data_IF_644281671720
#
_entry.id   IF_644281671720
#
_cell.length_a   1.000
_cell.length_b   1.000
_cell.length_c   1.000
_cell.angle_alpha   90.00
_cell.angle_beta   90.00
_cell.angle_gamma   90.00
#
_symmetry.space_group_name_H-M   'P 1'
#
loop_
_entity.id
_entity.type
_entity.pdbx_description
1 polymer ?
#
# COMPACT_ATOMS: atom_id res chain seq x y z
N UNK A 1 18.29 2.76 12.72
CA UNK A 1 18.69 2.35 10.91
C UNK A 1 17.92 1.66 10.66
N UNK A 2 17.31 2.21 9.35
CA UNK A 2 16.65 1.46 8.81
C UNK A 2 16.97 0.02 7.98
N UNK A 3 16.38 -0.98 8.52
CA UNK A 3 16.81 -2.15 7.98
C UNK A 3 16.27 -2.51 6.13
N UNK A 4 17.28 -1.70 5.59
CA UNK A 4 17.69 -2.06 4.17
C UNK A 4 16.99 -3.32 3.47
N UNK A 5 17.55 -4.20 4.04
CA UNK A 5 17.69 -5.79 3.48
C UNK A 5 16.23 -6.35 3.34
N UNK A 6 15.35 -5.94 4.69
CA UNK A 6 13.83 -6.47 4.79
C UNK A 6 13.57 -5.30 3.78
N UNK A 7 13.78 -4.16 3.60
CA UNK A 7 12.40 -3.18 3.00
C UNK A 7 13.14 -3.36 1.01
N UNK A 8 14.33 -3.89 0.76
CA UNK A 8 14.39 -4.35 -0.51
C UNK A 8 13.63 -6.04 -0.94
N UNK A 9 13.75 -6.79 -0.28
CA UNK A 9 13.07 -7.97 0.15
C UNK A 9 11.16 -7.33 -0.22
N UNK A 10 10.71 -6.42 0.45
CA UNK A 10 9.49 -6.32 0.39
C UNK A 10 8.79 -5.06 -0.62
N UNK A 11 9.81 -4.06 -1.00
CA UNK A 11 9.21 -3.67 -2.16
C UNK A 11 10.36 -3.41 -3.44
N UNK A 12 11.42 -3.87 -2.99
CA UNK A 12 12.07 -4.22 -4.70
C UNK A 12 13.80 -3.61 -4.79
N UNK A 13 14.43 -4.12 -5.14
CA UNK A 13 15.97 -4.14 -4.85
C UNK A 13 16.69 -3.03 -5.36
N UNK A 14 15.88 -2.21 -6.54
CA UNK A 14 15.54 -0.97 -6.60
C UNK A 14 15.61 0.28 -5.56
N UNK A 15 15.58 0.17 -4.40
CA UNK A 15 14.78 0.97 -3.28
C UNK A 15 16.48 1.74 -2.71
N UNK A 16 16.41 2.54 -2.52
CA UNK A 16 17.86 3.17 -1.83
C UNK A 16 17.54 3.86 -0.58
N UNK A 17 18.06 4.09 0.29
CA UNK A 17 17.83 4.72 1.68
C UNK A 17 17.42 5.85 1.05
N UNK A 18 17.95 6.79 0.30
CA UNK A 18 18.08 8.39 -0.47
C UNK A 18 16.20 8.30 -0.46
N UNK A 19 15.91 7.35 -1.27
CA UNK A 19 14.39 6.98 -1.77
C UNK A 19 13.16 8.04 -0.79
N UNK A 20 13.30 7.14 0.76
CA UNK A 20 12.94 6.98 1.94
C UNK A 20 13.42 8.39 2.51
N UNK A 21 14.36 9.41 2.29
CA UNK A 21 14.61 10.30 3.13
C UNK A 21 13.58 11.49 3.91
N UNK A 22 12.29 11.29 3.51
CA UNK A 22 11.14 11.76 4.00
C UNK A 22 10.36 10.52 4.37
N UNK A 23 10.39 9.51 4.21
CA UNK A 23 9.90 8.33 4.74
C UNK A 23 10.37 7.92 6.37
N UNK A 24 9.28 7.89 7.25
CA UNK A 24 9.66 7.18 8.23
C UNK A 24 9.26 5.70 7.76
N UNK A 25 10.38 4.34 8.48
CA UNK A 25 9.77 3.28 8.52
C UNK A 25 10.21 1.91 9.55
N UNK A 26 9.39 1.35 9.62
CA UNK A 26 9.36 0.67 10.37
C UNK A 26 9.48 -1.14 10.08
N UNK A 27 10.52 -1.82 9.47
CA UNK A 27 10.59 -3.14 8.93
C UNK A 27 11.01 -3.98 9.41
N UNK A 28 10.54 -4.93 9.66
CA UNK A 28 10.61 -6.50 10.11
C UNK A 28 10.42 -7.80 9.92
N UNK A 29 11.14 -8.56 9.62
CA UNK A 29 11.01 -10.11 8.72
C UNK A 29 10.41 -10.29 7.66
N UNK A 30 8.63 -10.20 7.98
CA UNK A 30 7.95 -10.30 6.68
C UNK A 30 6.40 -8.91 6.70
N UNK A 31 6.94 -7.82 7.26
CA UNK A 31 6.05 -7.09 7.42
C UNK A 31 7.20 -5.44 7.39
N UNK A 32 6.15 -4.24 6.58
CA UNK A 32 6.79 -2.76 6.54
C UNK A 32 5.81 -2.19 7.49
N UNK A 33 5.94 -0.76 7.35
CA UNK A 33 4.71 0.33 7.68
C UNK A 33 5.66 1.67 7.08
N UNK A 34 5.20 2.53 6.27
CA UNK A 34 6.17 3.37 5.82
C UNK A 34 4.96 4.52 6.03
N UNK A 35 5.22 5.49 6.61
CA UNK A 35 4.85 6.88 6.89
C UNK A 35 5.82 8.27 6.30
N UNK A 36 4.72 8.71 5.17
CA UNK A 36 5.25 9.91 4.76
C UNK A 36 5.44 11.31 5.72
N UNK A 37 6.36 11.39 6.62
CA UNK A 37 6.10 12.05 7.55
C UNK A 37 6.66 13.28 7.44
N UNK A 38 7.37 13.72 6.01
CA UNK A 38 8.07 14.87 5.38
C UNK A 38 7.99 15.30 4.12
N UNK A 39 7.61 14.19 3.49
CA UNK A 39 6.59 14.24 1.94
C UNK A 39 6.65 12.51 0.95
N UNK A 40 6.44 12.81 -0.16
CA UNK A 40 6.69 11.77 -0.66
C UNK A 40 7.48 10.61 -0.51
N UNK A 41 7.75 9.20 -0.79
CA UNK A 41 8.76 8.49 -1.08
C UNK A 41 9.37 8.66 -2.16
N UNK A 42 10.42 8.87 -3.00
CA UNK A 42 10.50 9.01 -4.33
C UNK A 42 10.43 7.95 -5.04
N UNK A 43 10.56 6.71 -4.99
CA UNK A 43 10.00 5.44 -5.21
C UNK A 43 8.85 5.38 -5.77
N UNK A 44 7.97 5.86 -4.83
CA UNK A 44 6.71 5.82 -5.05
C UNK A 44 5.88 6.46 -6.51
N UNK A 45 6.63 7.66 -7.07
CA UNK A 45 5.82 8.51 -7.94
C UNK A 45 6.90 8.09 -9.48
N UNK A 46 7.55 7.08 -9.26
CA UNK A 46 7.65 6.16 -10.75
C UNK A 46 6.81 5.92 -11.28
N UNK A 47 6.76 5.87 -12.92
CA UNK A 47 5.58 4.99 -13.19
C UNK A 47 5.65 4.00 -13.46
N UNK A 48 4.49 3.07 -12.97
CA UNK A 48 4.80 1.37 -13.54
C UNK A 48 5.77 0.40 -12.75
N UNK A 49 6.04 1.25 -11.64
CA UNK A 49 6.77 0.44 -10.40
C UNK A 49 6.03 -0.53 -9.86
N UNK A 50 6.82 -1.65 -9.25
CA UNK A 50 5.97 -2.99 -9.26
C UNK A 50 6.98 -2.94 -7.78
N UNK A 51 5.88 -4.11 -7.06
CA UNK A 51 6.39 -4.90 -5.89
C UNK A 51 6.38 -6.17 -5.74
N UNK A 52 7.43 -7.18 -4.94
CA UNK A 52 7.46 -8.03 -4.59
C UNK A 52 6.22 -8.65 -3.72
N UNK A 53 5.96 -7.67 -2.89
CA UNK A 53 4.90 -8.10 -1.97
C UNK A 53 3.53 -7.30 -2.05
N UNK A 54 2.58 -7.90 -0.95
CA UNK A 54 0.91 -7.16 -0.98
C UNK A 54 1.70 -5.92 -0.51
N UNK A 55 1.07 -4.48 -1.32
CA UNK A 55 0.93 -3.36 -1.13
C UNK A 55 -0.46 -2.81 -0.25
N UNK A 56 -0.51 -2.29 1.00
CA UNK A 56 -2.06 -1.70 1.42
C UNK A 56 -1.55 -0.13 1.75
N UNK A 57 -2.55 0.30 1.32
CA UNK A 57 -2.11 1.76 1.39
C UNK A 57 -3.72 2.29 2.13
N UNK A 58 -3.53 3.27 3.07
CA UNK A 58 -4.56 3.46 3.72
C UNK A 58 -4.47 5.17 3.80
N UNK A 59 -5.48 6.06 3.25
CA UNK A 59 -5.93 7.40 3.19
C UNK A 59 -6.28 8.11 4.28
N UNK A 60 -5.49 9.42 4.67
CA UNK A 60 -5.94 10.15 5.83
C UNK A 60 -5.90 11.72 5.20
N UNK A 61 -7.73 11.54 4.36
CA UNK A 61 -7.71 13.07 4.01
C UNK A 61 -8.69 12.89 3.22
N UNK A 62 -9.60 14.00 3.15
CA UNK A 62 -10.80 14.24 2.96
C UNK A 62 -11.17 15.08 1.33
N UNK A 63 -9.62 15.49 0.69
CA UNK A 63 -9.63 16.38 -0.74
C UNK A 63 -9.49 15.92 -1.71
N UNK A 64 -8.17 15.32 -1.19
CA UNK A 64 -7.24 14.42 -2.46
C UNK A 64 -6.53 13.15 -2.51
N UNK A 65 -7.21 12.28 -3.10
CA UNK A 65 -7.17 10.83 -2.73
C UNK A 65 -6.02 10.53 -3.95
N UNK A 66 -5.11 9.92 -3.44
CA UNK A 66 -4.03 9.19 -4.65
C UNK A 66 -4.21 8.68 -5.87
N UNK A 67 -5.61 7.67 -5.82
CA UNK A 67 -6.18 7.13 -7.04
C UNK A 67 -7.63 7.04 -6.71
N UNK A 68 -7.83 7.87 -8.30
CA UNK A 68 -9.41 7.57 -8.75
C UNK A 68 -10.40 7.19 -8.99
N UNK A 69 -11.65 6.83 -9.29
CA UNK A 69 -12.85 8.39 -8.44
C UNK A 69 -12.92 8.28 -6.87
N UNK A 70 -12.80 9.60 -6.75
CA UNK A 70 -13.49 10.34 -5.17
C UNK A 70 -14.56 9.66 -4.61
N UNK A 71 -14.65 9.12 -3.59
CA UNK A 71 -15.56 8.56 -3.10
C UNK A 71 -16.04 9.21 -1.80
N UNK A 72 -17.11 9.45 -0.98
CA UNK A 72 -17.45 10.58 0.03
C UNK A 72 -17.57 8.88 1.22
N UNK A 73 -16.29 10.16 2.17
CA UNK A 73 -16.20 9.03 3.32
C UNK A 73 -16.93 9.34 4.71
N UNK A 74 -17.60 8.51 5.53
CA UNK A 74 -18.42 8.90 6.50
C UNK A 74 -17.00 9.20 7.11
N UNK A 75 -17.45 10.49 8.43
CA UNK A 75 -16.73 10.91 9.83
C UNK A 75 -16.34 9.23 10.40
N UNK A 76 -14.63 9.31 10.35
CA UNK A 76 -13.93 7.97 10.95
C UNK A 76 -13.56 7.17 10.24
N UNK A 77 -13.79 7.33 9.21
CA UNK A 77 -13.63 5.95 8.15
C UNK A 77 -12.25 6.58 7.10
N UNK A 78 -11.95 5.33 6.72
CA UNK A 78 -10.54 5.59 6.02
C UNK A 78 -10.39 5.15 4.42
N UNK A 79 -10.28 5.58 3.49
CA UNK A 79 -10.04 4.87 2.08
C UNK A 79 -8.91 3.62 2.52
N UNK A 80 -8.58 2.56 2.07
CA UNK A 80 -7.87 1.42 1.78
C UNK A 80 -8.01 0.42 0.60
N UNK A 81 -6.72 0.50 -0.20
CA UNK A 81 -6.91 0.32 -1.29
C UNK A 81 -5.64 -1.30 -1.09
N UNK A 82 -5.41 -2.37 -1.74
CA UNK A 82 -4.95 -3.30 -1.72
C UNK A 82 -4.34 -3.59 -3.12
N UNK A 83 -2.86 -3.78 -3.32
CA UNK A 83 -2.22 -4.22 -4.81
C UNK A 83 -1.52 -5.45 -4.61
N UNK A 84 -1.97 -6.69 -4.99
CA UNK A 84 -1.13 -7.64 -5.32
C UNK A 84 0.20 -7.70 -5.53
N UNK A 85 1.16 -8.68 -5.56
CA UNK A 85 2.48 -8.47 -6.20
C UNK A 85 2.53 -8.47 -7.19
N UNK A 86 3.72 -7.82 -8.06
CA UNK A 86 4.03 -7.75 -9.35
C UNK A 86 3.05 -7.30 -10.22
N UNK A 87 1.90 -5.81 -10.10
CA UNK A 87 1.27 -5.71 -10.36
C UNK A 87 1.45 -3.99 -10.74
N UNK A 88 1.71 -3.64 -11.90
CA UNK A 88 2.29 -2.45 -12.21
C UNK A 88 1.61 -0.81 -11.68
N UNK A 89 1.76 -0.16 -11.10
CA UNK A 89 1.03 1.31 -10.62
C UNK A 89 1.70 2.27 -10.58
N UNK A 90 1.06 3.30 -10.38
CA UNK A 90 2.04 4.74 -9.28
C UNK A 90 0.93 5.37 -8.85
N UNK A 91 1.89 6.23 -7.64
CA UNK A 91 1.02 6.66 -6.82
C UNK A 91 0.94 8.39 -7.48
N UNK A 92 -0.27 9.14 -7.68
CA UNK A 92 -0.04 10.11 -7.70
C UNK A 92 0.29 11.63 -7.04
N UNK A 93 1.20 11.98 -7.33
CA UNK A 93 2.35 13.19 -6.68
C UNK A 93 1.12 14.00 -6.33
N UNK A 94 0.29 13.72 -4.85
CA UNK A 94 -0.55 14.95 -4.58
C UNK A 94 0.34 16.19 -3.76
N UNK A 95 0.38 16.82 -2.87
CA UNK A 95 1.41 18.29 -2.11
C UNK A 95 1.83 17.77 -0.98
N UNK A 96 0.84 16.78 -0.16
CA UNK A 96 0.68 16.28 0.99
C UNK A 96 0.14 15.00 1.03
N UNK A 97 0.63 14.00 0.92
CA UNK A 97 0.71 12.55 1.72
C UNK A 97 -0.06 12.15 2.57
N UNK A 98 -1.30 12.68 2.80
CA UNK A 98 -1.74 11.85 4.19
C UNK A 98 -2.20 10.17 3.93
N UNK A 99 -0.76 9.40 3.41
CA UNK A 99 -1.18 7.99 3.78
C UNK A 99 -0.45 7.53 4.54
N UNK A 100 -0.97 5.99 4.62
CA UNK A 100 0.37 4.85 4.91
C UNK A 100 0.50 3.86 4.15
N UNK A 101 1.76 2.99 4.12
CA UNK A 101 1.86 2.07 2.84
C UNK A 101 2.52 0.94 4.14
N UNK A 102 1.35 -0.17 3.95
CA UNK A 102 1.98 -1.61 4.56
C UNK A 102 2.38 -2.42 3.48
N UNK A 103 3.52 -3.53 3.92
CA UNK A 103 3.69 -4.01 2.92
C UNK A 103 3.78 -5.59 3.98
N UNK A 104 3.68 -6.28 3.12
CA UNK A 104 3.46 -7.50 3.52
C UNK A 104 4.20 -8.71 2.80
N UNK A 105 5.38 -9.36 3.25
CA UNK A 105 6.13 -10.81 2.31
C UNK A 105 4.97 -11.42 1.92
N UNK A 106 4.78 -12.01 0.06
CA UNK A 106 3.93 -12.40 -0.72
C UNK A 106 3.57 -14.22 0.03
N UNK A 107 4.52 -14.97 0.63
CA UNK A 107 4.20 -15.93 0.81
C UNK A 107 3.48 -16.08 2.56
N UNK A 108 4.09 -15.45 3.35
CA UNK A 108 3.75 -15.08 4.21
C UNK A 108 1.81 -14.54 4.48
N UNK A 109 2.15 -13.61 3.56
CA UNK A 109 0.32 -13.34 3.15
C UNK A 109 -0.54 -14.56 3.04
N UNK A 110 -0.35 -15.33 2.00
CA UNK A 110 -1.01 -16.17 1.18
C UNK A 110 -0.84 -17.05 2.19
N UNK A 111 0.35 -17.78 2.81
CA UNK A 111 -0.08 -19.01 3.92
C UNK A 111 -0.93 -18.39 5.11
N UNK A 112 -1.08 -16.69 5.56
CA UNK A 112 -2.27 -16.88 6.44
C UNK A 112 -3.45 -16.50 6.02
N UNK A 113 -4.02 -15.99 4.61
CA UNK A 113 -4.99 -16.09 4.12
C UNK A 113 -5.62 -17.21 4.12
N UNK A 114 -5.07 -18.31 3.56
CA UNK A 114 -5.71 -19.59 3.41
C UNK A 114 -6.03 -20.40 4.86
N UNK A 115 -6.15 -19.82 5.75
CA UNK A 115 -6.32 -20.25 7.05
C UNK A 115 -8.28 -19.85 7.09
N UNK A 116 -8.25 -19.18 6.23
CA UNK A 116 -9.44 -18.38 6.23
C UNK A 116 -10.38 -18.97 5.14
N UNK A 117 -9.64 -18.94 3.88
CA UNK A 117 -10.42 -18.85 2.54
C UNK A 117 -9.77 -19.62 2.01
N UNK A 118 -10.10 -20.39 0.78
CA UNK A 118 -10.09 -21.80 -0.60
C UNK A 118 -9.06 -21.04 -1.30
N UNK A 119 -9.26 -19.77 -1.75
CA UNK A 119 -8.38 -19.46 -2.82
C UNK A 119 -7.46 -17.77 -2.06
N UNK A 120 -6.71 -17.50 -2.95
CA UNK A 120 -5.70 -16.32 -3.20
C UNK A 120 -6.23 -14.85 -3.74
N UNK A 121 -6.93 -14.27 -3.56
CA UNK A 121 -7.37 -13.13 -4.39
C UNK A 121 -6.19 -12.45 -5.30
N UNK A 122 -6.66 -12.34 -6.07
CA UNK A 122 -5.82 -11.21 -7.22
C UNK A 122 -6.51 -9.76 -6.66
N UNK A 123 -5.73 -8.60 -6.18
CA UNK A 123 -5.70 -7.73 -6.38
C UNK A 123 -5.26 -6.35 -7.47
N UNK A 124 -5.46 -6.31 -8.33
CA UNK A 124 -5.06 -5.36 -10.00
C UNK A 124 -5.22 -4.36 -9.63
N UNK A 125 -5.22 -3.56 -7.89
CA UNK A 125 -5.21 -2.32 -7.77
C UNK A 125 -6.90 -1.65 -7.61
N UNK A 126 -7.39 -2.51 -8.11
CA UNK A 126 -9.06 -2.58 -7.61
C UNK A 126 -9.44 -2.65 -6.25
N UNK A 127 -10.76 -1.46 -5.54
CA UNK A 127 -10.92 -1.13 -4.75
C UNK A 127 -11.31 -1.91 -4.15
N UNK A 128 -11.16 -2.57 -2.58
CA UNK A 128 -11.57 -2.80 -1.30
C UNK A 128 -12.19 -1.96 -0.34
N UNK A 129 -13.45 -1.40 -0.94
CA UNK A 129 -13.77 -0.74 0.68
C UNK A 129 -14.25 -1.24 1.93
N UNK A 130 -13.12 -1.00 2.82
CA UNK A 130 -12.86 -1.77 4.52
C UNK A 130 -14.24 -0.63 5.13
N UNK A 131 -15.02 -1.04 5.67
CA UNK A 131 -16.43 -0.67 6.51
C UNK A 131 -15.60 -1.13 7.16
N UNK A 132 -15.67 -0.20 8.77
CA UNK A 132 -15.36 -0.75 10.35
C UNK A 132 -16.65 -1.91 10.82
N UNK A 133 -17.48 -2.37 10.06
CA UNK A 133 -18.04 -3.40 10.07
C UNK A 133 -18.28 -4.63 9.27
N UNK A 134 -17.22 -4.59 8.33
CA UNK A 134 -17.16 -5.68 7.35
C UNK A 134 -17.30 -5.41 5.21
N UNK A 135 -16.89 -5.89 4.62
CA UNK A 135 -16.47 -6.06 2.99
C UNK A 135 -17.60 -6.31 2.42
N UNK A 136 -17.33 -5.18 1.46
CA UNK A 136 -18.32 -4.86 -0.12
C UNK A 136 -17.42 -4.25 -1.05
N UNK A 137 -17.50 -5.49 -2.13
CA UNK A 137 -16.63 -4.79 -3.18
C UNK A 137 -17.84 -4.34 -3.94
N UNK A 138 -17.33 -3.33 -4.38
CA UNK A 138 -17.83 -2.76 -6.01
C UNK A 138 -17.09 -3.04 -7.06
N UNK A 139 -17.44 -4.25 -8.06
CA UNK A 139 -16.92 -4.09 -9.43
C UNK A 139 -17.79 -2.91 -10.08
N UNK A 140 -16.89 -2.00 -10.47
CA UNK A 140 -17.40 -1.19 -11.90
C UNK A 140 -16.64 -1.26 -12.83
N UNK A 141 -16.96 -1.82 -13.99
CA UNK A 141 -16.71 -2.10 -15.74
C UNK A 141 -16.26 -0.78 -16.03
#
# INVERSE_FOLDING_TARGET
MKNMEVIKKLVGDSITESNLKNVDCYAFRNFALFIQSMGFCEFAVKEQHVHPSYMIIIEFGTDDFLIPPRIELKKNYYLASIVSPNIPHEDKAVEFPNYYTIMIDKEYFESQFLLYQNEIPRYAGQRTIYYGHGKHTENKI
#
